data_IF_903882189220
#
_entry.id   IF_903882189220
#
_cell.length_a   1.000
_cell.length_b   1.000
_cell.length_c   1.000
_cell.angle_alpha   90.00
_cell.angle_beta   90.00
_cell.angle_gamma   90.00
#
_symmetry.space_group_name_H-M   'P 1'
#
loop_
_entity.id
_entity.type
_entity.pdbx_description
1 polymer ?
#
# COMPACT_ATOMS: atom_id res chain seq x y z
N UNK A 1 6.94 -9.37 11.13
CA UNK A 1 6.34 -9.05 10.52
C UNK A 1 4.48 -8.80 10.66
N UNK A 2 3.74 -8.20 10.40
CA UNK A 2 2.51 -8.46 10.71
C UNK A 2 1.33 -8.23 9.24
N UNK A 3 0.23 -8.58 8.76
CA UNK A 3 -0.63 -8.54 8.22
C UNK A 3 -1.10 -7.96 8.35
N UNK A 4 -1.68 -6.87 7.63
CA UNK A 4 -2.99 -5.41 7.74
C UNK A 4 -4.03 -6.11 6.52
N UNK A 5 -4.90 -5.20 6.54
CA UNK A 5 -5.71 -5.47 5.58
C UNK A 5 -6.20 -4.18 5.19
N UNK A 6 -5.87 -3.00 3.83
CA UNK A 6 -6.25 -1.84 3.60
C UNK A 6 -7.83 -1.78 3.30
N UNK A 7 -8.15 -0.68 3.88
CA UNK A 7 -10.22 -0.76 3.78
C UNK A 7 -10.46 -0.62 2.27
N UNK A 8 -9.08 0.15 1.16
CA UNK A 8 -9.70 0.25 -0.08
C UNK A 8 -10.53 -1.20 -0.81
N UNK A 9 -10.02 -1.94 -0.13
CA UNK A 9 -10.82 -3.67 -0.65
C UNK A 9 -12.01 -3.45 -0.36
N UNK A 10 -12.92 -3.06 0.16
CA UNK A 10 -14.24 -2.41 0.64
C UNK A 10 -15.03 -1.16 0.16
N UNK A 11 -14.15 -0.53 -0.75
CA UNK A 11 -15.11 1.02 -1.03
C UNK A 11 -15.87 0.91 -1.93
N UNK A 12 -16.12 -0.37 -2.68
CA UNK A 12 -17.46 -0.03 -3.31
C UNK A 12 -17.12 -0.05 -5.19
N UNK A 13 -15.77 0.17 -5.40
CA UNK A 13 -15.24 1.01 -6.74
C UNK A 13 -14.48 -0.44 -7.58
N UNK A 14 -14.40 -1.46 -6.91
CA UNK A 14 -13.46 -2.59 -7.84
C UNK A 14 -14.42 -3.86 -8.17
N UNK A 15 -15.98 -3.68 -7.69
CA UNK A 15 -16.92 -4.56 -7.18
C UNK A 15 -18.47 -4.75 -7.48
N UNK A 16 -19.19 -5.40 -7.52
CA UNK A 16 -20.37 -5.10 -8.24
C UNK A 16 -21.08 -5.02 -6.51
N UNK A 17 -21.20 -3.97 -6.28
CA UNK A 17 -22.06 -3.53 -4.96
C UNK A 17 -21.37 -2.45 -4.28
N UNK A 18 -22.30 -2.22 -3.17
CA UNK A 18 -21.93 -0.95 -2.23
C UNK A 18 -20.69 -1.19 -1.13
N UNK A 19 -20.04 -0.04 -1.10
CA UNK A 19 -18.74 0.08 -0.48
C UNK A 19 -19.62 -0.28 1.27
N UNK A 20 -19.00 -1.06 1.48
CA UNK A 20 -18.71 -1.64 3.31
C UNK A 20 -18.50 -1.00 4.74
N UNK A 21 -19.57 -0.34 5.34
CA UNK A 21 -19.22 0.30 6.66
C UNK A 21 -18.03 0.15 7.19
N UNK A 22 -17.00 0.66 7.61
CA UNK A 22 -15.99 0.28 8.46
C UNK A 22 -15.39 -0.39 9.55
N UNK A 23 -16.98 -0.59 10.27
CA UNK A 23 -17.17 -1.31 11.40
C UNK A 23 -17.07 -3.02 10.96
N UNK A 24 -18.20 -3.44 9.67
CA UNK A 24 -17.94 -4.19 8.85
C UNK A 24 -17.00 -4.46 8.78
N UNK A 25 -15.86 -3.95 7.59
CA UNK A 25 -14.55 -4.03 7.31
C UNK A 25 -13.93 -4.68 8.74
N UNK A 26 -14.15 -4.20 9.69
CA UNK A 26 -12.96 -4.49 10.90
C UNK A 26 -13.50 -5.98 11.32
N UNK A 27 -14.80 -5.81 11.24
CA UNK A 27 -15.12 -7.02 11.65
C UNK A 27 -14.75 -8.63 11.06
N UNK A 28 -15.17 -8.02 9.60
CA UNK A 28 -14.17 -9.06 8.78
C UNK A 28 -12.51 -9.52 8.80
N UNK A 29 -11.91 -8.47 8.85
CA UNK A 29 -10.36 -8.12 9.25
C UNK A 29 -10.24 -9.06 10.80
N UNK A 30 -11.04 -8.80 11.32
CA UNK A 30 -10.74 -9.84 12.74
C UNK A 30 -11.14 -11.68 12.39
N UNK A 31 -12.44 -11.42 11.90
CA UNK A 31 -12.63 -13.14 11.64
C UNK A 31 -11.84 -13.56 10.80
N UNK A 32 -11.05 -12.91 9.36
CA UNK A 32 -9.98 -13.55 8.54
C UNK A 32 -8.61 -13.31 9.02
N UNK A 33 -8.59 -13.24 10.37
CA UNK A 33 -7.14 -13.17 11.10
C UNK A 33 -6.35 -11.94 10.33
N UNK A 34 -6.74 -11.23 10.06
CA UNK A 34 -5.40 -9.89 9.92
C UNK A 34 -5.16 -9.41 11.39
N UNK A 35 -3.94 -8.58 11.46
CA UNK A 35 -3.18 -7.84 12.70
C UNK A 35 -4.21 -6.73 12.86
N UNK A 36 -4.35 -6.38 11.74
CA UNK A 36 -4.58 -4.72 11.71
C UNK A 36 -4.72 -4.09 10.49
N UNK A 37 -5.75 -3.20 10.47
CA UNK A 37 -6.46 -2.51 9.34
C UNK A 37 -5.65 -0.64 8.74
N UNK A 38 -5.44 -0.46 7.74
CA UNK A 38 -4.98 0.33 7.29
C UNK A 38 -6.18 1.53 6.68
N UNK A 39 -6.52 2.08 7.24
CA UNK A 39 -7.58 3.37 6.89
C UNK A 39 -7.39 4.34 6.17
N UNK A 40 -8.25 4.19 5.01
CA UNK A 40 -8.36 5.06 2.93
C UNK A 40 -9.13 6.30 3.46
N UNK A 41 -8.34 7.86 3.66
CA UNK A 41 -9.00 8.83 4.28
C UNK A 41 -9.68 9.83 3.35
N UNK A 42 -10.58 8.94 2.85
CA UNK A 42 -11.79 9.26 1.71
C UNK A 42 -12.40 8.66 1.41
N UNK A 43 -13.70 9.19 1.15
CA UNK A 43 -14.55 8.87 0.58
C UNK A 43 -14.97 7.25 -0.44
N UNK A 44 -15.59 6.15 0.28
CA UNK A 44 -16.82 6.24 1.35
C UNK A 44 -16.59 6.46 3.24
N UNK A 45 -15.09 6.01 3.13
CA UNK A 45 -14.23 5.70 4.24
C UNK A 45 -14.59 6.31 5.22
N UNK A 46 -12.79 7.13 5.80
CA UNK A 46 -12.17 7.93 6.53
C UNK A 46 -11.41 9.23 6.21
N UNK A 47 -12.51 10.21 5.30
CA UNK A 47 -12.68 11.57 4.98
C UNK A 47 -12.42 12.35 6.00
N UNK A 48 -11.40 12.80 6.47
CA UNK A 48 -11.02 14.28 7.32
C UNK A 48 -12.11 14.98 7.45
N UNK A 49 -12.56 15.53 6.64
CA UNK A 49 -13.58 16.62 6.73
C UNK A 49 -15.14 16.40 6.95
N UNK A 50 -15.17 14.93 6.79
CA UNK A 50 -16.39 14.03 7.25
C UNK A 50 -16.33 13.80 8.64
N UNK A 51 -15.62 13.62 9.34
CA UNK A 51 -15.51 13.10 10.90
C UNK A 51 -14.97 14.07 11.64
N UNK A 52 -15.53 14.58 12.93
CA UNK A 52 -15.60 14.94 14.09
C UNK A 52 -14.73 14.46 14.90
N UNK A 53 -13.89 15.27 16.12
CA UNK A 53 -13.23 14.49 17.20
C UNK A 53 -13.72 13.00 17.45
N UNK A 54 -15.25 13.26 18.06
CA UNK A 54 -16.14 11.63 18.43
C UNK A 54 -15.99 10.90 17.59
N UNK A 55 -16.28 11.14 16.51
CA UNK A 55 -16.57 10.22 15.24
C UNK A 55 -15.04 9.28 15.32
N UNK A 56 -13.87 10.32 15.23
CA UNK A 56 -12.16 9.36 15.12
C UNK A 56 -12.18 8.88 15.92
N UNK A 57 -12.79 9.37 17.70
CA UNK A 57 -12.06 8.63 18.71
C UNK A 57 -13.18 7.31 18.70
N UNK A 58 -14.26 7.13 18.13
CA UNK A 58 -15.38 6.11 18.60
C UNK A 58 -14.63 5.01 17.26
N UNK A 59 -14.07 5.10 15.98
CA UNK A 59 -13.78 4.84 15.26
C UNK A 59 -12.69 4.40 15.63
N UNK A 60 -11.12 4.84 16.39
CA UNK A 60 -9.99 4.41 17.04
C UNK A 60 -10.56 2.91 17.85
N UNK A 61 -11.46 3.22 18.74
CA UNK A 61 -12.16 2.42 20.00
C UNK A 61 -12.42 1.38 19.48
N UNK A 62 -13.64 1.02 18.43
CA UNK A 62 -14.38 0.17 17.34
C UNK A 62 -12.94 -0.64 17.08
N UNK A 63 -11.50 -0.10 16.39
CA UNK A 63 -10.69 -0.91 15.57
C UNK A 63 -10.28 -1.76 16.83
N UNK A 64 -9.61 -1.18 18.46
CA UNK A 64 -8.83 -1.32 19.61
C UNK A 64 -9.42 -2.60 20.47
N UNK A 65 -11.44 -2.36 20.13
CA UNK A 65 -11.90 -3.36 20.52
C UNK A 65 -12.28 -4.50 20.47
N UNK A 66 -11.30 -4.64 18.87
CA UNK A 66 -11.33 -6.35 18.20
C UNK A 66 -9.92 -6.98 17.98
N UNK A 67 -9.06 -6.08 18.98
CA UNK A 67 -7.79 -6.35 19.24
C UNK A 67 -6.56 -6.07 17.81
N UNK A 68 -7.40 -4.95 17.08
CA UNK A 68 -6.63 -4.67 15.49
C UNK A 68 -5.82 -3.39 16.23
N UNK A 69 -4.62 -3.32 15.32
CA UNK A 69 -4.07 -2.10 14.97
C UNK A 69 -4.56 -1.11 14.03
N UNK A 70 -4.35 -0.04 14.31
CA UNK A 70 -4.09 0.87 12.58
C UNK A 70 -2.75 1.17 12.75
N UNK A 71 -2.00 0.31 11.79
CA UNK A 71 -0.90 0.97 11.07
C UNK A 71 -0.69 1.77 10.14
N UNK A 72 -1.13 2.51 9.33
CA UNK A 72 -1.50 3.40 8.82
C UNK A 72 -2.34 3.95 8.65
N UNK A 73 -2.50 5.41 8.23
CA UNK A 73 -3.95 6.02 7.12
C UNK A 73 -3.72 6.26 5.88
N UNK A 74 -4.05 5.90 4.73
CA UNK A 74 -3.53 5.52 3.79
C UNK A 74 -4.27 7.50 2.96
N UNK A 75 -3.63 7.74 2.66
CA UNK A 75 -3.39 9.64 1.89
C UNK A 75 -3.64 9.03 0.53
N UNK A 76 -3.93 9.91 -0.27
CA UNK A 76 -4.53 10.22 -1.65
C UNK A 76 -3.90 11.65 -2.55
N UNK A 77 -2.25 11.98 -2.28
CA UNK A 77 -1.92 13.25 -2.89
C UNK A 77 -1.54 13.14 -3.86
N UNK A 78 -1.41 14.25 -4.86
CA UNK A 78 -1.02 14.58 -5.85
C UNK A 78 -0.49 15.97 -6.07
N UNK A 79 1.05 15.74 -5.51
CA UNK A 79 1.99 17.00 -5.30
C UNK A 79 2.36 17.57 -6.71
N UNK A 80 2.24 16.37 -7.93
CA UNK A 80 2.91 16.63 -9.01
C UNK A 80 1.99 17.77 -10.12
N UNK A 81 1.00 18.15 -9.34
CA UNK A 81 0.50 19.06 -10.59
C UNK A 81 0.96 20.54 -11.12
N UNK A 82 0.79 20.71 -12.36
CA UNK A 82 1.17 22.04 -12.72
C UNK A 82 0.49 23.28 -12.30
N UNK A 83 -0.84 22.82 -11.57
CA UNK A 83 -1.82 23.75 -10.95
C UNK A 83 -1.66 24.70 -9.85
N UNK A 84 -0.71 25.35 -9.50
CA UNK A 84 -0.43 25.93 -8.04
C UNK A 84 -1.53 25.56 -6.99
N UNK A 85 -2.70 25.87 -7.39
CA UNK A 85 -4.11 26.12 -6.51
C UNK A 85 -4.39 24.66 -6.19
N UNK A 86 -4.26 23.68 -7.32
CA UNK A 86 -4.55 22.05 -6.67
C UNK A 86 -3.02 21.57 -5.98
N UNK A 87 -1.61 21.97 -6.12
CA UNK A 87 -0.90 21.27 -5.26
C UNK A 87 -0.99 21.84 -3.72
N UNK A 88 -1.83 23.43 -3.68
CA UNK A 88 -1.87 23.87 -1.93
C UNK A 88 -3.26 22.92 -1.76
N UNK A 89 -4.35 22.86 -2.39
CA UNK A 89 -4.90 21.66 -1.76
C UNK A 89 -5.14 20.41 -1.31
N UNK A 90 -4.04 19.83 -2.38
CA UNK A 90 -4.26 18.84 -1.77
C UNK A 90 -2.79 18.71 -0.52
N UNK A 91 -2.53 19.58 -0.61
CA UNK A 91 -1.04 19.71 0.60
C UNK A 91 -1.98 19.85 2.17
N UNK A 92 -3.14 20.93 1.76
CA UNK A 92 -4.06 21.18 3.24
C UNK A 92 -4.75 20.20 3.15
N UNK A 93 -5.08 19.41 2.59
CA UNK A 93 -6.10 17.72 2.51
C UNK A 93 -5.25 16.79 3.28
N UNK A 94 -3.87 16.48 2.69
CA UNK A 94 -3.20 15.88 3.24
C UNK A 94 -2.41 16.12 4.77
N UNK A 95 -2.61 17.34 5.02
CA UNK A 95 -2.26 18.03 6.81
C UNK A 95 -3.60 17.62 7.64
N UNK A 96 -4.63 17.53 6.88
CA UNK A 96 -5.99 17.09 7.72
C UNK A 96 -5.72 15.41 7.98
N UNK A 97 -5.42 14.35 7.16
CA UNK A 97 -4.90 13.14 7.60
C UNK A 97 -3.70 13.09 7.77
N UNK A 98 -3.05 13.91 7.98
CA UNK A 98 -2.08 13.65 9.50
C UNK A 98 -2.50 13.58 10.69
N UNK A 99 -3.55 14.59 11.11
CA UNK A 99 -4.33 15.15 12.47
C UNK A 99 -4.93 13.37 11.94
N UNK A 100 -5.87 12.84 11.30
CA UNK A 100 -6.67 12.40 11.18
C UNK A 100 -5.85 10.76 11.54
N UNK A 101 -5.07 10.87 11.14
CA UNK A 101 -3.90 9.42 11.48
C UNK A 101 -3.40 9.68 13.08
N UNK A 102 -3.33 10.72 13.77
CA UNK A 102 -3.09 11.09 14.85
C UNK A 102 -4.01 10.97 15.82
N UNK A 103 -5.31 11.23 15.59
CA UNK A 103 -6.26 10.96 16.17
C UNK A 103 -6.86 9.53 15.90
N UNK A 104 -6.49 8.58 15.44
CA UNK A 104 -7.05 7.60 14.98
C UNK A 104 -5.92 5.94 15.97
N UNK A 105 -4.65 7.10 16.48
CA UNK A 105 -3.58 6.47 17.21
C UNK A 105 -3.11 5.83 15.79
N UNK A 106 -2.66 5.82 14.38
CA UNK A 106 -2.27 5.43 13.57
C UNK A 106 -0.64 6.56 13.78
N UNK A 107 0.78 5.26 13.47
CA UNK A 107 1.72 5.87 13.62
C UNK A 107 1.93 6.77 12.12
N UNK A 108 1.51 6.26 11.36
CA UNK A 108 1.98 6.85 10.01
C UNK A 108 0.80 7.48 9.38
N UNK A 109 1.49 7.63 7.86
CA UNK A 109 0.70 8.31 6.87
C UNK A 109 0.90 7.72 5.34
N UNK A 110 0.27 6.82 5.37
CA UNK A 110 0.77 6.26 3.56
C UNK A 110 0.68 7.82 2.49
N UNK A 111 1.77 8.46 1.44
CA UNK A 111 1.36 9.33 0.83
C UNK A 111 2.06 9.11 -0.44
N UNK A 112 1.67 9.59 -1.38
CA UNK A 112 2.35 9.36 -2.94
C UNK A 112 2.70 10.95 -3.06
N UNK A 113 3.79 11.09 -4.12
CA UNK A 113 4.72 12.04 -4.35
C UNK A 113 3.73 12.51 -5.81
N UNK A 114 3.05 11.96 -6.62
CA UNK A 114 2.04 12.02 -7.25
C UNK A 114 0.69 11.09 -7.45
N UNK A 115 -0.86 11.07 -6.98
CA UNK A 115 -1.21 10.16 -7.62
C UNK A 115 -2.75 10.63 -8.69
N UNK A 116 -2.75 9.76 -9.55
CA UNK A 116 -3.50 9.91 -11.33
C UNK A 116 -4.64 9.83 -10.97
N UNK A 117 -5.39 8.95 -9.66
CA UNK A 117 -6.56 8.95 -9.13
C UNK A 117 -7.47 7.93 -10.21
N UNK A 118 -8.52 7.33 -9.55
CA UNK A 118 -8.94 6.58 -10.66
C UNK A 118 -10.65 7.37 -11.30
N UNK A 119 -11.27 7.00 -12.51
CA UNK A 119 -12.64 7.04 -12.95
C UNK A 119 -13.19 5.61 -12.80
N UNK A 120 -14.60 6.24 -12.53
CA UNK A 120 -15.87 4.91 -12.86
C UNK A 120 -16.02 5.14 -14.33
N UNK A 121 -16.02 3.49 -14.87
CA UNK A 121 -16.23 3.46 -15.91
C UNK A 121 -17.23 1.65 -15.90
N UNK A 122 -18.27 2.47 -16.41
CA UNK A 122 -19.52 1.18 -16.19
C UNK A 122 -19.53 0.73 -14.35
N UNK A 123 -19.73 1.86 -14.12
CA UNK A 123 -19.86 0.98 -12.58
C UNK A 123 -18.62 0.68 -12.02
N UNK A 124 -17.57 0.36 -12.42
CA UNK A 124 -16.34 0.28 -11.64
C UNK A 124 -15.29 1.25 -11.77
N UNK A 125 -14.16 1.14 -11.11
CA UNK A 125 -12.75 1.99 -11.14
C UNK A 125 -12.32 1.35 -12.32
N UNK A 126 -11.65 2.32 -12.66
CA UNK A 126 -10.63 2.51 -14.04
C UNK A 126 -9.68 3.67 -14.25
N UNK A 127 -8.63 2.88 -14.24
CA UNK A 127 -7.13 3.61 -14.25
C UNK A 127 -7.13 4.27 -15.44
N UNK A 128 -6.87 3.47 -17.23
CA UNK A 128 -6.99 4.33 -18.50
C UNK A 128 -7.50 5.59 -18.83
N UNK A 129 -8.49 6.18 -18.21
CA UNK A 129 -9.03 7.85 -18.28
C UNK A 129 -8.51 8.49 -17.49
N UNK A 130 -7.95 7.83 -16.30
CA UNK A 130 -6.55 8.95 -15.41
C UNK A 130 -5.29 8.94 -15.95
N UNK A 131 -4.66 7.73 -17.13
CA UNK A 131 -3.52 7.59 -17.60
C UNK A 131 -3.67 8.56 -18.85
N UNK A 132 -4.81 8.78 -19.39
CA UNK A 132 -4.48 8.87 -20.75
C UNK A 132 -5.22 10.98 -20.32
N UNK A 133 -5.87 10.98 -18.99
CA UNK A 133 -5.71 12.59 -18.95
C UNK A 133 -4.93 13.12 -18.26
N UNK A 134 -3.99 12.21 -17.50
CA UNK A 134 -2.39 12.92 -16.68
C UNK A 134 -1.31 13.07 -18.19
N UNK A 135 -1.60 11.94 -19.22
CA UNK A 135 -0.58 12.24 -20.87
C UNK A 135 -0.89 13.80 -20.85
N UNK A 136 -2.33 13.91 -21.13
CA UNK A 136 -2.64 15.11 -21.67
C UNK A 136 -1.85 16.16 -21.18
N UNK A 137 -2.94 16.41 -19.93
CA UNK A 137 -2.89 17.46 -19.31
C UNK A 137 -1.16 17.88 -18.62
N UNK A 138 -0.79 16.92 -18.53
CA UNK A 138 0.79 16.95 -18.20
C UNK A 138 1.73 16.81 -19.49
N UNK A 139 1.31 17.32 -20.79
CA UNK A 139 2.06 17.37 -21.98
C UNK A 139 3.69 18.21 -22.04
N UNK A 140 3.20 19.34 -21.53
CA UNK A 140 4.21 20.02 -21.71
C UNK A 140 5.14 20.49 -20.09
N UNK A 141 4.91 19.45 -19.28
CA UNK A 141 5.90 19.61 -17.73
C UNK A 141 6.42 18.58 -18.30
N UNK A 142 7.77 18.81 -17.37
CA UNK A 142 8.90 17.85 -17.58
C UNK A 142 8.81 17.16 -16.25
N UNK A 143 9.57 16.05 -15.91
CA UNK A 143 9.57 14.94 -14.97
C UNK A 143 10.24 15.85 -13.95
N UNK A 144 11.14 16.62 -14.08
CA UNK A 144 11.81 17.41 -12.74
C UNK A 144 10.64 18.33 -12.88
N UNK A 145 10.57 18.96 -13.21
CA UNK A 145 9.39 19.72 -12.71
C UNK A 145 8.10 19.30 -11.76
N UNK A 146 7.19 18.23 -12.51
CA UNK A 146 7.00 17.23 -11.37
C UNK A 146 7.60 16.93 -10.39
N UNK A 147 8.82 17.03 -10.25
CA UNK A 147 9.85 15.81 -9.05
C UNK A 147 9.91 17.12 -8.11
N UNK A 148 10.57 18.31 -8.83
CA UNK A 148 10.57 19.90 -7.44
C UNK A 148 9.41 20.07 -6.52
N UNK A 149 8.23 20.20 -7.77
CA UNK A 149 7.19 20.26 -7.25
C UNK A 149 6.54 19.53 -5.90
N UNK A 150 7.00 18.02 -5.99
CA UNK A 150 6.70 17.35 -5.28
C UNK A 150 7.51 17.07 -3.77
N UNK A 151 9.10 17.31 -4.20
CA UNK A 151 9.64 17.66 -2.95
C UNK A 151 9.76 19.03 -1.91
N UNK A 152 8.95 20.08 -2.84
CA UNK A 152 8.86 20.83 -1.85
C UNK A 152 7.06 20.67 -0.73
N UNK A 153 6.49 20.18 -1.40
CA UNK A 153 4.92 19.69 -0.79
C UNK A 153 5.65 18.67 -0.12
N UNK A 154 6.42 17.61 -0.02
CA UNK A 154 6.47 16.77 0.84
C UNK A 154 7.63 17.39 2.23
N UNK A 155 8.37 18.19 1.70
CA UNK A 155 9.26 19.04 2.40
C UNK A 155 8.60 19.20 3.86
N UNK A 156 7.34 20.40 3.03
CA UNK A 156 6.40 20.72 3.75
C UNK A 156 5.28 20.19 4.99
N UNK A 157 5.35 19.29 3.82
CA UNK A 157 4.49 17.87 4.91
C UNK A 157 5.14 17.07 6.18
N UNK A 158 6.24 16.99 5.83
CA UNK A 158 6.95 16.22 6.37
C UNK A 158 7.42 16.48 7.70
N UNK A 159 7.37 18.44 7.68
CA UNK A 159 7.41 19.16 8.68
C UNK A 159 6.55 18.94 9.83
N UNK A 160 5.92 19.70 9.12
CA UNK A 160 3.95 19.04 9.75
C UNK A 160 3.63 17.76 10.32
N UNK A 161 3.80 16.93 10.10
CA UNK A 161 3.40 15.28 10.03
C UNK A 161 4.78 14.90 11.32
N UNK A 162 6.23 15.92 11.36
CA UNK A 162 7.14 15.51 12.31
C UNK A 162 6.47 16.34 13.66
N UNK A 163 5.77 17.32 12.94
CA UNK A 163 4.87 18.21 14.60
C UNK A 163 3.90 17.48 15.48
N UNK A 164 3.34 16.52 14.40
CA UNK A 164 2.39 16.11 15.35
C UNK A 164 2.60 14.06 15.30
N UNK A 165 3.86 14.10 15.25
CA UNK A 165 4.59 12.26 15.49
C UNK A 165 3.97 11.83 14.91
N UNK A 166 3.80 12.45 13.45
CA UNK A 166 3.40 11.19 12.44
C UNK A 166 5.06 11.11 11.36
N UNK A 167 4.66 9.56 10.73
CA UNK A 167 5.86 9.47 10.12
C UNK A 167 5.00 9.55 8.70
N UNK A 168 5.53 9.97 7.38
CA UNK A 168 4.85 10.29 6.30
C UNK A 168 5.37 8.35 5.46
N UNK A 169 4.95 7.61 4.99
CA UNK A 169 5.54 6.89 4.17
C UNK A 169 5.31 6.79 2.89
N UNK A 170 6.03 7.04 1.91
CA UNK A 170 6.45 7.40 0.30
C UNK A 170 6.26 6.12 -0.31
N UNK A 171 5.43 5.84 -0.84
CA UNK A 171 5.24 4.79 -1.57
C UNK A 171 5.89 5.13 -3.22
N UNK A 172 6.44 4.02 -3.31
CA UNK A 172 7.19 3.93 -4.78
C UNK A 172 6.32 3.87 -5.87
N UNK A 173 5.07 4.79 -6.34
CA UNK A 173 4.32 4.85 -7.01
C UNK A 173 4.19 5.77 -8.02
N UNK A 174 3.96 5.64 -9.77
CA UNK A 174 3.99 6.12 -10.80
C UNK A 174 2.73 7.33 -10.55
N UNK A 175 2.76 8.49 -11.39
CA UNK A 175 4.05 8.58 -12.49
C UNK A 175 5.46 9.17 -12.10
N UNK A 176 5.29 9.85 -11.18
CA UNK A 176 6.37 10.72 -10.34
C UNK A 176 7.77 9.69 -10.23
N UNK A 177 6.97 8.46 -9.02
CA UNK A 177 7.77 7.81 -8.91
C UNK A 177 7.85 6.22 -9.43
N UNK A 178 9.07 5.93 -10.28
CA UNK A 178 9.31 4.59 -11.44
C UNK A 178 9.70 3.00 -10.75
N UNK A 179 10.18 3.51 -10.00
CA UNK A 179 10.63 2.41 -9.02
C UNK A 179 11.05 3.21 -7.25
N UNK A 180 12.12 1.87 -6.60
CA UNK A 180 12.51 2.05 -5.68
C UNK A 180 13.48 3.18 -5.21
N UNK A 181 14.47 3.09 -6.11
CA UNK A 181 15.38 3.86 -6.36
C UNK A 181 14.87 5.16 -6.48
N UNK A 182 14.21 6.15 -7.43
CA UNK A 182 13.36 6.82 -7.65
C UNK A 182 12.91 7.72 -6.29
N UNK A 183 11.99 6.99 -5.70
CA UNK A 183 11.49 6.89 -4.45
C UNK A 183 12.40 6.91 -2.97
N UNK A 184 13.88 6.51 -3.27
CA UNK A 184 14.68 6.94 -2.11
C UNK A 184 15.27 7.85 -2.38
N UNK A 185 15.36 8.38 -3.44
CA UNK A 185 16.59 9.80 -4.20
C UNK A 185 15.60 10.52 -4.02
N UNK A 186 13.84 10.49 -3.84
CA UNK A 186 12.89 11.65 -3.40
C UNK A 186 12.77 11.62 -1.68
N UNK A 187 12.86 10.69 -1.26
CA UNK A 187 13.02 10.84 0.83
C UNK A 187 14.66 11.15 1.15
N UNK A 188 15.76 10.94 0.21
CA UNK A 188 17.21 12.11 0.33
C UNK A 188 16.90 13.14 0.47
N UNK A 189 16.08 13.74 -0.85
CA UNK A 189 15.95 15.29 -1.72
C UNK A 189 15.51 15.89 -0.38
N UNK A 190 14.18 15.70 -0.03
CA UNK A 190 12.88 15.98 1.18
C UNK A 190 13.71 16.29 2.48
N UNK A 191 15.10 15.28 2.64
CA UNK A 191 15.61 14.67 3.63
C UNK A 191 15.17 15.36 5.22
N UNK A 192 14.07 14.81 5.41
CA UNK A 192 13.01 14.95 6.77
C UNK A 192 13.29 13.55 7.60
N UNK A 193 13.40 13.56 8.62
CA UNK A 193 13.23 11.94 9.41
C UNK A 193 11.88 11.65 9.27
N UNK A 194 11.18 12.51 9.35
CA UNK A 194 9.76 12.29 9.36
C UNK A 194 8.96 11.48 7.95
N UNK A 195 10.22 11.13 7.10
CA UNK A 195 9.59 11.05 5.57
C UNK A 195 10.74 9.92 5.53
N UNK A 196 9.78 8.93 5.35
CA UNK A 196 10.50 7.29 5.11
C UNK A 196 9.80 6.64 4.23
N UNK A 197 10.60 5.25 3.49
CA UNK A 197 9.54 4.53 2.45
C UNK A 197 8.43 3.25 2.87
N UNK A 198 7.44 3.41 1.93
CA UNK A 198 6.45 2.35 1.62
C UNK A 198 6.96 1.79 0.14
N UNK A 199 7.99 0.71 0.40
CA UNK A 199 8.50 0.21 -0.69
C UNK A 199 7.31 -1.65 -1.17
N UNK A 200 6.40 -1.38 -1.85
CA UNK A 200 5.65 -1.87 -2.57
C UNK A 200 6.40 -3.11 -3.62
N UNK A 201 6.57 -4.81 -3.55
CA UNK A 201 6.79 -5.44 -4.39
C UNK A 201 6.08 -5.34 -5.84
N UNK A 202 4.84 -5.08 -5.92
CA UNK A 202 3.94 -5.14 -7.34
C UNK A 202 4.35 -3.50 -7.97
N UNK A 203 5.33 -2.87 -7.25
CA UNK A 203 5.44 -1.45 -7.73
C UNK A 203 6.70 -1.52 -8.30
N UNK A 204 7.44 -2.18 -8.01
CA UNK A 204 8.94 -2.64 -8.79
C UNK A 204 9.06 -3.21 -10.06
N UNK A 205 10.02 -2.27 -10.58
CA UNK A 205 10.06 -2.20 -12.25
C UNK A 205 10.43 -3.91 -12.68
N UNK A 206 11.20 -4.25 -11.93
CA UNK A 206 11.38 -5.81 -12.51
C UNK A 206 10.76 -6.76 -10.81
N UNK A 207 10.47 -7.91 -11.47
CA UNK A 207 10.36 -9.26 -10.30
C UNK A 207 11.69 -10.22 -10.36
N UNK A 208 12.67 -10.25 -10.93
CA UNK A 208 13.44 -11.28 -10.75
C UNK A 208 13.90 -11.24 -9.32
N UNK A 209 14.49 -12.50 -8.38
CA UNK A 209 14.87 -11.99 -7.42
C UNK A 209 16.14 -11.35 -6.75
N UNK A 210 16.99 -11.03 -8.29
CA UNK A 210 18.18 -10.25 -7.55
C UNK A 210 17.60 -8.71 -7.59
N UNK A 211 17.19 -8.39 -8.46
CA UNK A 211 16.11 -6.94 -8.56
C UNK A 211 15.20 -6.41 -7.11
N UNK A 212 14.26 -7.54 -6.69
CA UNK A 212 13.34 -7.79 -5.51
C UNK A 212 14.09 -7.54 -4.67
N UNK A 213 15.10 -8.89 -4.52
CA UNK A 213 16.11 -8.38 -3.18
C UNK A 213 17.08 -6.91 -3.09
N UNK A 214 17.60 -6.79 -3.71
CA UNK A 214 18.57 -5.56 -4.11
C UNK A 214 17.69 -4.30 -3.93
N UNK A 215 16.17 -4.31 -4.27
CA UNK A 215 15.60 -3.20 -3.44
C UNK A 215 15.16 -3.17 -2.38
N UNK A 216 14.82 -4.09 -1.48
CA UNK A 216 14.81 -4.40 0.29
C UNK A 216 15.95 -4.23 0.66
N UNK A 217 17.28 -4.29 0.37
CA UNK A 217 18.31 -4.15 1.37
C UNK A 217 18.62 -2.46 0.28
N UNK A 218 18.34 -1.96 -0.25
CA UNK A 218 18.45 -0.67 -0.79
C UNK A 218 17.95 0.15 0.02
N UNK A 219 16.24 -0.02 0.55
CA UNK A 219 15.77 0.27 1.30
C UNK A 219 15.80 0.24 2.79
N UNK A 220 16.45 -0.89 3.17
CA UNK A 220 16.94 -1.27 4.48
C UNK A 220 15.91 -0.40 5.20
N UNK A 221 16.71 -0.14 6.47
CA UNK A 221 16.22 0.54 7.43
C UNK A 221 14.85 1.71 7.55
N UNK A 222 14.52 2.12 6.17
CA UNK A 222 13.77 3.18 6.02
C UNK A 222 12.00 2.33 5.79
N UNK A 223 12.50 1.34 5.37
CA UNK A 223 11.29 0.37 4.86
C UNK A 223 10.42 0.82 6.34
N UNK A 224 9.28 1.57 6.75
CA UNK A 224 8.15 1.54 7.76
C UNK A 224 7.11 1.14 7.50
N UNK A 225 6.36 0.42 5.96
CA UNK A 225 5.12 0.21 5.36
C UNK A 225 5.08 -0.64 4.25
N UNK A 226 3.84 -1.82 3.69
CA UNK A 226 4.06 -1.83 2.82
C UNK A 226 2.89 -2.43 2.42
N UNK A 227 2.43 -2.70 0.86
CA UNK A 227 1.08 -3.13 0.48
C UNK A 227 1.35 -4.38 -0.33
N UNK A 228 0.45 -5.24 -0.34
CA UNK A 228 0.62 -6.61 -1.16
C UNK A 228 -0.60 -6.57 -2.11
N UNK A 229 -1.12 -7.17 -3.12
CA UNK A 229 -1.99 -7.20 -3.95
C UNK A 229 -2.15 -8.16 -4.53
N UNK A 230 -3.09 -8.51 -5.70
CA UNK A 230 -3.24 -9.47 -6.93
C UNK A 230 -4.31 -10.46 -6.47
N UNK A 231 -4.58 -11.55 -6.70
CA UNK A 231 -5.67 -12.43 -6.86
C UNK A 231 -5.21 -14.27 -6.36
N UNK A 232 -5.95 -14.40 -6.02
CA UNK A 232 -5.28 -15.63 -4.84
C UNK A 232 -6.41 -17.06 -5.42
N UNK A 233 -5.43 -18.30 -5.31
CA UNK A 233 -7.03 -19.32 -5.78
C UNK A 233 -6.48 -20.48 -3.99
N UNK A 234 -7.23 -21.34 -3.89
CA UNK A 234 -6.90 -22.55 -3.36
C UNK A 234 -6.56 -23.54 -4.06
N UNK A 235 -5.51 -24.39 -3.98
CA UNK A 235 -4.97 -25.71 -4.12
C UNK A 235 -4.42 -26.58 -3.40
N UNK A 236 -4.96 -27.66 -3.07
CA UNK A 236 -4.68 -28.76 -1.96
C UNK A 236 -4.59 -27.90 -0.60
N UNK A 237 -5.56 -27.08 -0.54
CA UNK A 237 -5.63 -26.66 0.89
C UNK A 237 -4.48 -25.01 1.27
N UNK A 238 -3.93 -24.67 0.51
CA UNK A 238 -3.40 -23.70 0.51
C UNK A 238 -3.76 -22.59 0.03
N UNK A 239 -2.95 -21.16 0.09
CA UNK A 239 -3.70 -20.38 -0.49
C UNK A 239 -2.17 -19.84 -1.59
N UNK A 240 -2.74 -19.91 -2.95
CA UNK A 240 -1.79 -20.03 -4.26
C UNK A 240 -1.82 -18.54 -5.04
N UNK A 241 -0.64 -17.66 -5.10
CA UNK A 241 -1.00 -16.50 -5.97
C UNK A 241 -1.60 -17.37 -7.34
N UNK A 242 -2.20 -15.87 -8.31
CA UNK A 242 -2.64 -15.79 -9.90
C UNK A 242 -2.13 -15.01 -10.31
N UNK A 243 -1.94 -14.59 -11.88
CA UNK A 243 -2.05 -13.27 -12.42
C UNK A 243 -3.50 -12.75 -12.40
N UNK A 244 -3.14 -10.99 -12.29
CA UNK A 244 -4.21 -10.80 -12.34
C UNK A 244 -5.07 -10.64 -13.00
N UNK A 245 -6.56 -11.69 -13.27
CA UNK A 245 -7.25 -11.73 -14.62
C UNK A 245 -7.31 -10.27 -15.53
N UNK A 246 -7.04 -10.30 -16.80
CA UNK A 246 -6.94 -9.53 -17.49
C UNK A 246 -6.03 -8.75 -17.48
N UNK A 247 -5.18 -8.76 -16.77
CA UNK A 247 -3.83 -7.79 -16.69
C UNK A 247 -2.82 -8.21 -16.81
N UNK A 248 -2.00 -7.76 -18.17
CA UNK A 248 -0.91 -7.32 -18.65
C UNK A 248 0.58 -7.98 -17.47
N UNK A 249 -0.19 -8.24 -16.44
CA UNK A 249 1.24 -7.86 -15.12
C UNK A 249 1.19 -10.14 -14.42
N UNK A 250 2.52 -10.32 -14.78
CA UNK A 250 2.58 -11.95 -13.84
C UNK A 250 2.60 -12.19 -12.93
N UNK A 251 3.04 -12.75 -12.31
CA UNK A 251 3.29 -12.82 -10.53
C UNK A 251 4.36 -11.99 -9.96
N UNK A 252 3.84 -11.32 -9.27
CA UNK A 252 4.53 -10.63 -8.16
C UNK A 252 5.61 -11.61 -7.47
N UNK A 253 7.03 -11.19 -7.11
CA UNK A 253 7.55 -12.15 -6.33
C UNK A 253 7.41 -11.90 -4.71
N UNK A 254 6.45 -11.99 -4.45
CA UNK A 254 6.49 -11.73 -2.96
C UNK A 254 7.54 -12.93 -1.90
N UNK A 255 7.35 -14.21 -2.52
CA UNK A 255 8.49 -15.09 -1.97
C UNK A 255 9.85 -14.36 -1.48
N UNK A 256 10.86 -14.06 -2.42
CA UNK A 256 11.93 -13.79 -2.31
C UNK A 256 11.22 -12.03 -1.29
N UNK A 257 10.39 -11.25 -1.49
CA UNK A 257 10.38 -9.51 -0.97
C UNK A 257 10.27 -10.24 0.66
N UNK A 258 9.04 -11.07 0.96
CA UNK A 258 9.02 -11.49 2.53
C UNK A 258 10.73 -12.14 2.56
N UNK A 259 10.92 -12.75 2.33
CA UNK A 259 12.26 -13.55 2.40
C UNK A 259 13.48 -12.26 2.86
N UNK A 260 13.73 -11.39 1.89
CA UNK A 260 14.64 -10.58 2.19
C UNK A 260 14.05 -9.77 3.26
N UNK A 261 12.95 -9.16 3.47
CA UNK A 261 12.47 -8.21 4.39
C UNK A 261 12.58 -8.92 5.59
N UNK A 262 12.46 -10.39 5.71
CA UNK A 262 12.85 -10.90 7.32
C UNK A 262 14.26 -10.85 7.62
N UNK A 263 15.31 -11.25 6.48
CA UNK A 263 16.81 -10.71 6.65
C UNK A 263 17.19 -9.06 6.71
N UNK A 264 16.45 -8.19 6.39
CA UNK A 264 16.74 -7.32 6.74
C UNK A 264 16.15 -6.59 8.36
N UNK A 265 15.55 -7.62 8.78
CA UNK A 265 14.70 -7.67 10.32
C UNK A 265 13.37 -6.66 10.28
N UNK A 266 12.51 -6.29 9.08
CA UNK A 266 11.58 -5.61 9.06
C UNK A 266 10.57 -6.26 10.01
N UNK A 267 10.43 -5.58 10.40
CA UNK A 267 8.87 -6.11 12.16
C UNK A 267 7.76 -5.25 11.55
N UNK A 268 7.30 -3.99 10.31
CA UNK A 268 6.01 -4.11 10.14
C UNK A 268 5.36 -4.53 9.18
N UNK A 269 3.94 -3.85 8.85
CA UNK A 269 3.26 -4.68 7.99
C UNK A 269 3.08 -4.36 7.04
N UNK A 270 2.69 -5.55 6.26
CA UNK A 270 2.17 -6.04 5.10
C UNK A 270 0.38 -5.62 4.64
N UNK A 271 -0.04 -4.85 3.87
CA UNK A 271 -1.47 -4.56 3.73
C UNK A 271 -2.10 -5.13 2.73
N UNK A 272 -2.74 -6.09 2.90
CA UNK A 272 -3.41 -6.05 0.85
C UNK A 272 -4.49 -5.71 1.18
N UNK A 273 -4.22 -4.99 -0.54
CA UNK A 273 -4.89 -4.05 -1.00
C UNK A 273 -6.15 -4.75 -1.80
N UNK A 274 -6.67 -4.60 -2.53
CA UNK A 274 -7.81 -5.13 -3.84
C UNK A 274 -8.38 -3.56 -4.40
N UNK A 275 -7.32 -3.42 -5.08
CA UNK A 275 -7.43 -2.51 -5.90
C UNK A 275 -7.34 -2.56 -7.72
N UNK A 276 -8.36 -3.55 -8.30
CA UNK A 276 -8.72 -3.72 -9.62
C UNK A 276 -9.41 -4.17 -9.46
N UNK A 277 -10.31 -4.21 -10.64
CA UNK A 277 -11.54 -4.75 -10.89
C UNK A 277 -11.78 -5.96 -10.53
N UNK A 278 -12.96 -6.51 -9.72
CA UNK A 278 -12.85 -8.06 -9.92
C UNK A 278 -14.00 -8.85 -10.95
N UNK A 279 -12.97 -9.28 -11.83
CA UNK A 279 -13.64 -9.43 -13.07
C UNK A 279 -13.87 -11.08 -12.88
N UNK A 280 -14.82 -11.91 -13.52
CA UNK A 280 -15.26 -13.24 -13.85
C UNK A 280 -14.85 -13.38 -15.03
N UNK A 281 -14.76 -14.28 -15.46
CA UNK A 281 -13.85 -15.03 -16.62
C UNK A 281 -14.70 -14.89 -18.05
N UNK A 282 -15.82 -13.94 -18.42
CA UNK A 282 -16.60 -13.49 -19.39
C UNK A 282 -16.12 -12.03 -18.97
N UNK A 283 -15.32 -11.27 -18.54
CA UNK A 283 -15.45 -10.02 -17.82
C UNK A 283 -16.43 -9.55 -17.42
N UNK A 284 -17.61 -9.87 -16.85
CA UNK A 284 -18.56 -9.18 -15.86
C UNK A 284 -17.71 -8.68 -14.62
N UNK A 285 -18.76 -7.87 -13.85
CA UNK A 285 -18.28 -7.68 -13.00
C UNK A 285 -18.52 -8.24 -11.26
N UNK A 286 -17.92 -9.12 -10.51
CA UNK A 286 -18.15 -9.53 -9.64
C UNK A 286 -18.37 -9.26 -8.82
N UNK A 287 -19.26 -9.66 -7.38
CA UNK A 287 -19.64 -9.00 -6.21
C UNK A 287 -18.78 -9.12 -4.91
N UNK A 288 -19.50 -8.79 -3.84
CA UNK A 288 -18.75 -7.96 -2.69
C UNK A 288 -18.04 -9.81 -2.26
N UNK A 289 -18.96 -10.79 -2.80
CA UNK A 289 -18.34 -12.37 -1.62
C UNK A 289 -17.57 -12.76 -2.49
N UNK A 290 -17.17 -12.04 -3.87
CA UNK A 290 -15.56 -12.73 -4.68
C UNK A 290 -14.89 -11.99 -3.80
N UNK A 291 -15.07 -10.67 -3.68
CA UNK A 291 -13.84 -9.84 -2.78
C UNK A 291 -13.54 -10.39 -1.22
N UNK A 292 -14.76 -10.43 -0.85
CA UNK A 292 -14.28 -11.44 0.70
C UNK A 292 -13.56 -12.59 0.60
N UNK A 293 -13.60 -13.16 -0.43
CA UNK A 293 -12.96 -14.48 -0.86
C UNK A 293 -11.80 -14.27 -1.18
N UNK A 294 -11.03 -13.61 -2.02
CA UNK A 294 -10.11 -12.58 -1.75
C UNK A 294 -9.22 -12.01 -1.34
N UNK A 295 -10.08 -11.42 -0.11
CA UNK A 295 -9.24 -11.22 0.80
C UNK A 295 -8.81 -11.72 2.00
N UNK A 296 -9.94 -13.10 1.88
CA UNK A 296 -9.43 -14.73 2.96
C UNK A 296 -7.90 -15.19 2.27
N UNK A 297 -8.43 -15.11 1.25
CA UNK A 297 -6.98 -16.17 0.27
C UNK A 297 -5.69 -15.77 0.70
N UNK A 298 -5.91 -13.57 0.67
CA UNK A 298 -4.54 -13.17 -0.06
C UNK A 298 -3.54 -13.17 1.97
N UNK A 299 -4.78 -12.94 2.72
CA UNK A 299 -4.27 -13.19 4.43
C UNK A 299 -3.52 -14.60 4.45
N UNK A 300 -4.03 -15.10 4.34
CA UNK A 300 -4.01 -16.81 4.00
C UNK A 300 -2.34 -17.01 3.47
N UNK A 301 -2.73 -16.85 2.53
CA UNK A 301 -1.31 -16.50 1.50
C UNK A 301 0.09 -15.95 2.27
N UNK A 302 0.08 -14.70 2.59
CA UNK A 302 0.51 -13.88 3.26
C UNK A 302 1.48 -14.64 4.44
N UNK A 303 0.26 -15.35 5.44
CA UNK A 303 0.66 -15.98 6.67
C UNK A 303 1.71 -17.51 6.10
N UNK A 304 1.39 -18.01 5.22
CA UNK A 304 2.63 -18.65 4.43
C UNK A 304 3.16 -18.66 4.40
N UNK A 305 3.52 -17.29 4.01
CA UNK A 305 5.13 -17.09 3.24
C UNK A 305 5.63 -16.21 4.92
N UNK A 306 4.95 -15.69 5.40
CA UNK A 306 5.98 -14.88 6.76
C UNK A 306 6.40 -16.48 7.75
N UNK A 307 5.75 -17.58 7.46
CA UNK A 307 6.17 -18.86 8.39
C UNK A 307 6.89 -19.24 7.83
N UNK A 308 6.87 -19.37 6.56
CA UNK A 308 8.31 -19.95 5.49
C UNK A 308 9.45 -18.98 5.75
N UNK A 309 9.26 -17.89 6.07
CA UNK A 309 10.31 -16.76 6.35
C UNK A 309 10.72 -16.90 7.66
N UNK A 310 9.97 -17.20 7.94
CA UNK A 310 10.35 -17.80 9.77
C UNK A 310 11.23 -18.64 10.30
N UNK A 311 11.36 -19.72 9.33
CA UNK A 311 12.16 -20.90 9.50
C UNK A 311 13.26 -20.77 9.22
N UNK A 312 14.43 -20.88 9.98
CA UNK A 312 15.98 -21.30 9.82
C UNK A 312 16.18 -21.49 8.75
N UNK A 313 16.82 -21.14 7.48
CA UNK A 313 17.73 -22.10 6.40
C UNK A 313 18.62 -22.64 6.67
N UNK A 314 17.75 -24.22 6.92
CA UNK A 314 19.20 -25.12 6.78
C UNK A 314 20.01 -24.82 5.91
N UNK A 315 20.85 -24.32 5.48
CA UNK A 315 22.06 -24.83 5.14
C UNK A 315 22.73 -25.82 4.89
N UNK A 316 23.20 -26.24 3.71
CA UNK A 316 23.42 -28.01 3.13
C UNK A 316 24.78 -28.05 4.10
N UNK A 317 24.21 -29.08 4.44
CA UNK A 317 25.49 -29.46 5.27
C UNK A 317 26.77 -29.08 4.51
N UNK A 318 27.92 -28.45 5.07
CA UNK A 318 29.23 -28.46 4.23
C UNK A 318 29.16 -29.79 4.15
N UNK A 319 29.66 -30.42 3.07
CA UNK A 319 30.52 -31.92 2.60
C UNK A 319 31.80 -31.52 3.55
N UNK A 320 31.84 -32.03 4.39
CA UNK A 320 33.57 -32.13 4.68
C UNK A 320 34.38 -33.01 4.22
N UNK A 321 35.19 -32.27 3.76
CA UNK A 321 36.08 -33.10 2.35
C UNK A 321 37.27 -33.91 3.54
N UNK A 322 37.31 -34.97 2.78
CA UNK A 322 38.02 -35.84 3.55
C UNK A 322 38.78 -35.97 3.10
N UNK A 323 40.05 -34.86 3.55
CA UNK A 323 41.19 -34.79 3.71
C UNK A 323 42.07 -36.51 4.28
N UNK A 324 41.96 -36.85 3.10
CA UNK A 324 42.81 -38.31 3.56
C UNK A 324 43.81 -38.98 2.34
N UNK A 325 44.62 -38.76 2.95
CA UNK A 325 46.17 -39.21 2.25
C UNK A 325 46.76 -38.37 1.28
#
# INVERSE_FOLDING_TARGET
MKVGLYTVSFSGVWYDGPALPLTEVFALAKDMGYDGVEIGAKRPHANPMDLDMRARQTMREQVAARGLEVPAVAGYSNFASPILEQRENELLVAKEQVKLARDLGAPMLRVFAAWRGITLHNGHGCYDMTRRYWASGFSDVTLLEQWRWAVECLRELADFAGEHGITLALQNHEPVIRDHVDMLDMVREVNSPALQACLDCPLLAQQDDAWVVQSVRDTGKQQVHSHYGGEFEEEGGKAVQRPIRFAKRGLINYPAFVQALAQEGYQGYLCYEFCHPCLGENHELLGLDEVKRQVSLAQRYMRQLLDAAARPVKLPAKEKEKAAR
#
